data_IF_367973662414
#
_entry.id   IF_367973662414
#
_cell.length_a   1.000
_cell.length_b   1.000
_cell.length_c   1.000
_cell.angle_alpha   90.00
_cell.angle_beta   90.00
_cell.angle_gamma   90.00
#
_symmetry.space_group_name_H-M   'P 1'
#
loop_
_entity.id
_entity.type
_entity.pdbx_description
1 polymer ?
#
# COMPACT_ATOMS: atom_id res chain seq x y z
N UNK A 1 -0.74 1.58 -9.48
CA UNK A 1 0.37 0.98 -8.83
C UNK A 1 0.92 0.79 -7.25
N UNK A 2 0.01 1.18 -6.56
CA UNK A 2 0.14 0.27 -5.21
C UNK A 2 -0.34 -0.85 -4.98
N UNK A 3 -1.51 -1.37 -5.63
CA UNK A 3 -2.03 -3.23 -5.38
C UNK A 3 -0.61 -3.87 -6.48
N UNK A 4 -0.21 -3.24 -7.58
CA UNK A 4 0.97 -4.20 -7.78
C UNK A 4 2.43 -4.26 -6.99
N UNK A 5 2.41 -3.07 -6.55
CA UNK A 5 3.40 -3.63 -5.11
C UNK A 5 2.89 -4.43 -3.94
N UNK A 6 1.83 -3.94 -3.64
CA UNK A 6 1.52 -4.99 -2.83
C UNK A 6 1.29 -6.38 -2.83
N UNK A 7 0.91 -6.75 -4.13
CA UNK A 7 1.36 -8.13 -5.11
C UNK A 7 2.99 -8.10 -5.07
N UNK A 8 3.37 -7.54 -5.40
CA UNK A 8 5.21 -7.98 -5.50
C UNK A 8 5.45 -8.21 -4.13
N UNK A 9 5.36 -7.48 -2.99
CA UNK A 9 5.55 -7.77 -1.67
C UNK A 9 4.86 -9.43 -1.40
N UNK A 10 3.59 -9.54 -1.58
CA UNK A 10 3.10 -10.94 -1.21
C UNK A 10 3.79 -11.77 -1.63
N UNK A 11 4.02 -12.09 -2.92
CA UNK A 11 4.99 -12.70 -3.80
C UNK A 11 6.42 -12.71 -3.47
N UNK A 12 6.79 -12.31 -3.08
CA UNK A 12 8.64 -11.96 -2.65
C UNK A 12 8.91 -10.90 -1.52
N UNK A 13 8.46 -11.26 -0.35
CA UNK A 13 8.83 -10.52 0.82
C UNK A 13 10.14 -9.89 1.36
N UNK A 14 11.09 -10.33 0.74
CA UNK A 14 11.97 -9.86 0.28
C UNK A 14 11.77 -7.67 -0.29
N UNK A 15 11.32 -7.95 -0.59
CA UNK A 15 10.98 -6.38 -1.52
C UNK A 15 9.74 -5.84 -0.88
N UNK A 16 9.63 -5.87 0.46
CA UNK A 16 8.61 -5.63 1.62
C UNK A 16 9.15 -4.16 1.60
N UNK A 17 10.87 -3.72 1.99
CA UNK A 17 11.08 -2.58 2.39
C UNK A 17 10.81 -1.51 1.44
N UNK A 18 11.66 -1.97 0.29
CA UNK A 18 11.42 -0.96 -1.10
C UNK A 18 9.94 -0.79 -1.59
N UNK A 19 9.30 -1.70 -1.93
CA UNK A 19 8.08 -1.84 -2.39
C UNK A 19 7.28 -0.77 -1.17
N UNK A 20 7.31 -1.08 -0.05
CA UNK A 20 6.47 -0.27 1.01
C UNK A 20 7.03 1.17 1.29
N UNK A 21 8.08 1.31 0.82
CA UNK A 21 8.87 2.68 1.08
C UNK A 21 8.54 3.60 -0.08
N UNK A 22 8.06 2.74 -1.27
CA UNK A 22 7.87 3.30 -2.52
C UNK A 22 5.99 3.85 -2.47
N UNK A 23 5.24 3.20 -1.90
CA UNK A 23 3.83 3.57 -1.47
C UNK A 23 3.47 4.19 -0.61
N UNK A 24 4.32 4.66 0.29
CA UNK A 24 4.58 5.42 1.44
C UNK A 24 4.53 6.95 0.53
N UNK A 25 5.98 7.20 -0.40
CA UNK A 25 6.10 8.02 -1.15
C UNK A 25 4.90 8.50 -1.95
N UNK A 26 4.43 7.73 -2.99
CA UNK A 26 3.24 7.99 -3.38
C UNK A 26 2.09 8.60 -2.33
N UNK A 27 1.34 7.71 -1.49
CA UNK A 27 0.62 8.31 -0.69
C UNK A 27 1.08 9.63 -0.23
N UNK A 28 2.24 10.12 0.09
CA UNK A 28 2.84 11.49 0.50
C UNK A 28 2.70 12.49 -0.91
N UNK A 29 2.93 12.35 -1.60
CA UNK A 29 2.51 12.76 -3.18
C UNK A 29 1.59 13.29 -3.11
N UNK A 30 0.65 11.76 -3.47
CA UNK A 30 -0.47 12.43 -4.31
C UNK A 30 -2.01 11.91 -3.03
N UNK A 31 -2.05 11.84 -2.07
CA UNK A 31 -2.58 11.39 -0.92
C UNK A 31 -4.18 11.94 -1.18
N UNK A 32 -4.28 13.11 -1.17
CA UNK A 32 -5.08 14.10 -1.43
C UNK A 32 -6.60 13.63 -2.67
N UNK A 33 -5.34 13.47 -3.72
CA UNK A 33 -6.01 12.61 -5.33
C UNK A 33 -6.26 10.69 -4.98
N UNK A 34 -6.09 10.24 -4.13
CA UNK A 34 -6.00 8.71 -4.22
C UNK A 34 -7.65 8.28 -3.54
N UNK A 35 -7.85 7.31 -4.46
CA UNK A 35 -9.33 6.61 -4.30
C UNK A 35 -8.54 5.13 -3.01
N UNK A 36 -8.95 6.10 -1.42
CA UNK A 36 -8.16 5.73 -0.69
C UNK A 36 -9.65 4.16 -0.38
N UNK A 37 -10.53 4.36 -0.70
CA UNK A 37 -11.64 3.22 -0.77
C UNK A 37 -10.96 2.03 -1.98
N UNK A 38 -10.32 2.29 -2.74
CA UNK A 38 -10.10 1.39 -3.82
C UNK A 38 -8.27 0.66 -3.35
N UNK A 39 -8.12 1.50 -2.53
CA UNK A 39 -6.92 1.38 -1.91
C UNK A 39 -6.42 0.21 -0.77
N UNK A 40 -7.74 0.72 -0.08
CA UNK A 40 -8.29 -0.38 1.18
C UNK A 40 -9.10 -1.83 0.82
N UNK A 41 -9.22 -1.96 -0.42
CA UNK A 41 -9.47 -3.14 -0.94
C UNK A 41 -8.53 -3.61 -1.55
N UNK A 42 -7.32 -3.31 -2.30
CA UNK A 42 -6.56 -3.75 -2.66
C UNK A 42 -5.61 -4.21 -1.32
N UNK A 43 -5.54 -3.39 -0.05
CA UNK A 43 -4.46 -4.06 1.06
C UNK A 43 -5.69 -5.01 1.65
N UNK A 44 -6.80 -5.42 1.73
CA UNK A 44 -7.57 -6.18 1.70
C UNK A 44 -7.29 -7.82 0.55
N UNK A 45 -7.19 -7.94 -0.05
CA UNK A 45 -7.22 -8.78 -1.03
C UNK A 45 -5.39 -9.39 -0.89
N UNK A 46 -5.00 -8.71 -0.11
CA UNK A 46 -3.39 -9.26 0.13
C UNK A 46 -2.97 -9.81 2.07
N UNK A 47 -4.49 -9.55 2.82
CA UNK A 47 -4.32 -10.05 3.90
C UNK A 47 -3.56 -8.76 4.92
N UNK A 48 -3.53 -7.51 3.94
CA UNK A 48 -2.61 -6.21 4.94
C UNK A 48 -3.36 -5.17 5.74
N UNK A 49 -4.20 -5.37 5.82
CA UNK A 49 -5.55 -4.64 6.18
C UNK A 49 -5.11 -3.51 7.53
N UNK A 50 -4.27 -4.21 8.64
CA UNK A 50 -3.22 -3.50 9.39
C UNK A 50 -2.06 -2.54 9.42
N UNK A 51 -1.92 -2.57 7.65
CA UNK A 51 -0.81 -1.71 7.53
C UNK A 51 -1.59 -0.61 6.74
N UNK A 52 -2.72 -0.72 5.94
CA UNK A 52 -3.48 0.07 5.99
C UNK A 52 -3.98 1.43 6.60
N UNK A 53 -4.35 0.95 8.10
CA UNK A 53 -4.53 1.74 8.84
C UNK A 53 -3.57 2.09 9.76
N UNK A 54 -2.16 1.55 9.88
CA UNK A 54 -0.79 2.72 10.24
C UNK A 54 -0.84 3.88 8.75
N UNK A 55 -1.38 2.93 7.49
CA UNK A 55 -0.85 4.24 6.66
C UNK A 55 -1.88 5.78 6.18
N UNK A 56 -3.09 4.76 6.57
CA UNK A 56 -4.27 6.37 6.50
C UNK A 56 -4.60 7.25 7.61
N UNK A 57 -3.65 6.38 9.46
CA UNK A 57 -3.73 7.12 10.06
C UNK A 57 -2.94 8.24 10.14
N UNK A 58 -2.01 8.56 9.08
CA UNK A 58 -0.49 9.45 9.76
C UNK A 58 -1.27 10.61 8.38
#
# INVERSE_FOLDING_TARGET
MIGLKLQAITNDPSRSQTDMADIESLVSIHGNNLDWSLIEEYFKLFNMGDVYKKMKGK
#
